data_IF_130849350582
#
_entry.id   IF_130849350582
#
_cell.length_a   1.000
_cell.length_b   1.000
_cell.length_c   1.000
_cell.angle_alpha   90.00
_cell.angle_beta   90.00
_cell.angle_gamma   90.00
#
_symmetry.space_group_name_H-M   'P 1'
#
loop_
_entity.id
_entity.type
_entity.pdbx_description
1 polymer ?
#
# COMPACT_ATOMS: atom_id res chain seq x y z
N UNK A 1 -1.00 10.95 -24.09
CA UNK A 1 -0.25 10.68 -23.23
C UNK A 1 -0.57 10.63 -22.12
N UNK A 2 0.35 9.83 -21.55
CA UNK A 2 0.33 9.51 -20.08
C UNK A 2 0.37 10.49 -19.11
N UNK A 3 -0.53 10.79 -18.30
CA UNK A 3 0.28 11.27 -17.24
C UNK A 3 0.63 10.65 -15.67
N UNK A 4 0.44 9.78 -15.54
CA UNK A 4 0.81 9.00 -13.92
C UNK A 4 0.61 7.62 -14.38
N UNK A 5 1.44 6.59 -13.60
CA UNK A 5 0.93 5.20 -13.48
C UNK A 5 1.40 4.97 -11.78
N UNK A 6 0.28 4.92 -11.20
CA UNK A 6 0.15 5.09 -9.74
C UNK A 6 0.02 3.32 -9.48
N UNK A 7 0.57 3.39 -8.03
CA UNK A 7 0.07 2.08 -7.37
C UNK A 7 -1.47 2.73 -6.81
N UNK A 8 -2.33 1.74 -7.06
CA UNK A 8 -4.12 2.24 -6.33
C UNK A 8 -4.05 0.54 -5.57
N UNK A 9 -4.48 0.42 -4.26
CA UNK A 9 -4.40 -0.79 -3.47
C UNK A 9 -5.85 -0.71 -3.52
N UNK A 10 -6.78 -2.20 -3.83
CA UNK A 10 -7.92 -2.84 -3.18
C UNK A 10 -7.97 -3.28 -1.90
N UNK A 11 -8.63 -3.28 -0.96
CA UNK A 11 -8.54 -3.72 0.16
C UNK A 11 -9.84 -4.18 0.65
N UNK A 12 -9.74 -5.40 1.52
CA UNK A 12 -10.87 -6.46 1.78
C UNK A 12 -11.98 -5.61 2.74
N UNK A 13 -12.69 -4.52 2.81
CA UNK A 13 -13.12 -4.20 3.61
C UNK A 13 -11.93 -3.16 4.74
N UNK A 14 -11.24 -3.81 4.91
CA UNK A 14 -10.14 -3.07 5.89
C UNK A 14 -9.37 -1.67 5.24
N UNK A 15 -10.12 -1.34 4.50
CA UNK A 15 -9.52 0.26 4.02
C UNK A 15 -9.04 1.17 5.02
N UNK A 16 -9.81 1.17 6.20
CA UNK A 16 -9.26 2.30 6.89
C UNK A 16 -8.13 2.17 7.85
N UNK A 17 -7.90 0.87 8.47
CA UNK A 17 -6.41 -0.04 9.00
C UNK A 17 -5.51 0.64 7.41
N UNK A 18 -5.91 -0.12 6.51
CA UNK A 18 -5.05 -0.15 5.27
C UNK A 18 -4.30 1.74 5.73
N UNK A 19 -5.20 2.49 5.34
CA UNK A 19 -5.13 3.88 5.60
C UNK A 19 -3.88 4.28 6.70
N UNK A 20 -4.22 3.96 7.36
CA UNK A 20 -3.41 4.30 8.95
C UNK A 20 -2.17 3.81 8.60
N UNK A 21 -2.25 2.61 8.18
CA UNK A 21 -0.99 1.87 8.22
C UNK A 21 0.32 1.97 7.49
N UNK A 22 -0.19 2.39 5.99
CA UNK A 22 0.76 3.79 5.21
C UNK A 22 0.76 4.75 5.28
N UNK A 23 0.23 5.22 5.80
CA UNK A 23 0.53 6.80 6.33
C UNK A 23 1.38 6.80 7.48
N UNK A 24 1.76 5.39 8.15
CA UNK A 24 2.98 5.49 9.22
C UNK A 24 4.13 4.65 7.98
N UNK A 25 3.97 3.69 7.04
CA UNK A 25 4.79 3.40 6.42
C UNK A 25 5.63 4.23 5.90
N UNK A 26 4.82 5.13 4.97
CA UNK A 26 5.37 6.19 4.15
C UNK A 26 5.45 7.40 4.60
N UNK A 27 5.07 7.63 6.30
CA UNK A 27 5.04 9.28 6.65
C UNK A 27 4.18 9.93 5.34
N UNK A 28 2.96 9.81 5.50
CA UNK A 28 2.55 10.09 4.25
C UNK A 28 1.27 10.95 4.87
N UNK A 29 0.60 11.85 4.35
CA UNK A 29 -0.90 12.62 4.44
C UNK A 29 -1.72 12.35 3.31
N UNK A 30 -2.77 11.93 4.30
CA UNK A 30 -4.51 11.78 3.78
C UNK A 30 -4.61 12.91 3.16
N UNK A 31 -4.83 13.20 1.59
CA UNK A 31 -5.51 14.59 1.40
C UNK A 31 -6.71 14.35 1.09
N UNK A 32 -7.63 13.06 0.72
CA UNK A 32 -8.56 12.74 0.64
C UNK A 32 -9.20 12.01 0.56
N UNK A 33 -10.28 11.23 1.31
CA UNK A 33 -10.99 10.31 1.67
C UNK A 33 -12.54 10.31 1.05
N UNK A 34 -12.95 9.55 0.60
CA UNK A 34 -14.69 9.31 0.58
C UNK A 34 -15.15 7.73 0.69
N UNK A 35 -16.17 7.87 2.16
CA UNK A 35 -16.81 6.34 2.12
C UNK A 35 -18.04 6.07 0.68
N UNK A 36 -18.74 5.34 1.37
CA UNK A 36 -19.78 4.74 0.14
C UNK A 36 -21.16 5.91 0.83
N UNK A 37 -20.97 6.14 2.52
CA UNK A 37 -22.38 7.20 2.68
C UNK A 37 -21.99 8.43 2.14
N UNK A 38 -21.10 9.02 2.51
CA UNK A 38 -20.66 9.90 1.67
C UNK A 38 -20.90 10.18 0.48
N UNK A 39 -20.92 9.00 -0.93
CA UNK A 39 -21.05 9.22 -1.80
C UNK A 39 -22.72 9.56 -2.02
N UNK A 40 -23.30 8.50 -1.41
CA UNK A 40 -24.51 7.94 -1.55
C UNK A 40 -25.36 7.95 -0.24
N UNK A 41 -25.88 8.62 0.04
CA UNK A 41 -26.85 8.62 1.89
C UNK A 41 -27.38 7.20 1.82
N UNK A 42 -28.00 6.88 0.48
CA UNK A 42 -28.96 5.86 0.53
C UNK A 42 -28.45 4.38 0.32
N UNK A 43 -27.04 4.51 0.53
CA UNK A 43 -26.70 3.25 0.45
C UNK A 43 -27.14 2.15 1.14
N UNK A 44 -26.87 1.03 0.47
CA UNK A 44 -26.80 -0.39 1.74
C UNK A 44 -26.26 -0.36 2.99
N UNK A 45 -26.49 -0.61 3.87
CA UNK A 45 -25.87 -0.83 5.38
C UNK A 45 -24.36 -1.48 5.01
N UNK A 46 -24.47 -2.40 4.55
CA UNK A 46 -23.57 -3.49 4.53
C UNK A 46 -21.88 -2.49 3.54
N UNK A 47 -22.00 -1.49 3.02
CA UNK A 47 -21.38 -0.87 2.63
C UNK A 47 -21.11 0.49 3.25
N UNK A 48 -22.04 0.99 4.03
CA UNK A 48 -21.77 2.50 4.45
C UNK A 48 -20.47 3.45 4.86
N UNK A 49 -19.76 2.40 5.96
CA UNK A 49 -18.37 2.57 6.09
C UNK A 49 -17.05 2.20 4.99
N UNK A 50 -17.52 1.64 4.02
CA UNK A 50 -16.03 1.18 3.29
C UNK A 50 -15.54 2.56 2.50
N UNK A 51 -14.52 2.11 1.56
CA UNK A 51 -13.76 3.33 1.40
C UNK A 51 -14.07 3.00 -0.27
N UNK A 52 -14.57 4.50 -0.39
CA UNK A 52 -14.58 4.32 -2.20
C UNK A 52 -13.17 4.81 -2.70
N UNK A 53 -12.47 5.70 -2.47
CA UNK A 53 -11.28 6.25 -2.90
C UNK A 53 -10.46 6.86 -1.24
N UNK A 54 -9.11 6.61 -1.19
CA UNK A 54 -8.10 7.34 -0.44
C UNK A 54 -7.11 7.69 -0.80
N UNK A 55 -6.61 8.72 -0.89
CA UNK A 55 -5.48 9.52 -1.48
C UNK A 55 -4.32 10.05 -0.33
N UNK A 56 -3.36 8.75 -0.40
CA UNK A 56 -1.81 9.90 0.72
C UNK A 56 -1.01 9.99 -0.53
N UNK A 57 -0.54 11.10 0.16
CA UNK A 57 0.19 11.63 -0.55
C UNK A 57 2.07 11.88 0.30
N UNK A 58 3.41 11.40 0.07
CA UNK A 58 4.89 10.93 0.38
C UNK A 58 5.39 11.85 -1.21
N UNK A 59 6.67 12.14 -0.51
CA UNK A 59 7.41 12.69 -1.57
C UNK A 59 7.15 12.92 -3.02
N UNK A 60 5.45 13.44 -3.07
CA UNK A 60 5.50 13.49 -4.51
C UNK A 60 5.05 12.39 -5.41
N UNK A 61 4.71 11.52 -4.38
CA UNK A 61 4.02 10.07 -4.53
C UNK A 61 2.71 10.19 -4.26
N UNK A 62 2.07 9.88 -5.11
CA UNK A 62 0.52 9.54 -4.77
C UNK A 62 0.26 8.23 -4.43
N UNK A 63 -0.51 7.43 -3.34
CA UNK A 63 -0.80 6.41 -3.21
C UNK A 63 -2.55 6.04 -2.84
N UNK A 64 -3.17 5.46 -4.10
CA UNK A 64 -4.64 5.09 -3.48
C UNK A 64 -5.08 3.71 -3.26
N UNK A 65 -6.39 4.08 -2.39
CA UNK A 65 -6.97 3.10 -1.11
C UNK A 65 -8.17 2.76 -1.62
N UNK A 66 -9.11 1.93 -1.74
CA UNK A 66 -10.25 1.61 -2.04
C UNK A 66 -10.54 0.28 -1.29
N UNK A 67 -11.69 0.11 -0.23
CA UNK A 67 -12.24 -1.61 -0.06
C UNK A 67 -12.43 -1.75 -1.65
N UNK A 68 -13.01 -3.12 -1.73
CA UNK A 68 -13.44 -3.34 -3.12
C UNK A 68 -14.64 -3.56 -2.79
N UNK A 69 -15.70 -3.67 -3.84
CA UNK A 69 -17.39 -3.18 -3.95
C UNK A 69 -17.66 -4.59 -3.51
N UNK A 70 -18.88 -4.82 -2.25
CA UNK A 70 -19.00 -6.26 -1.90
C UNK A 70 -19.91 -7.26 -2.42
N UNK A 71 -20.27 -6.32 -3.78
CA UNK A 71 -21.05 -7.30 -4.94
C UNK A 71 -20.28 -8.03 -5.75
N UNK A 72 -18.47 -7.52 -5.50
CA UNK A 72 -17.67 -8.29 -6.18
C UNK A 72 -17.17 -9.31 -5.25
N UNK A 73 -16.21 -10.34 -5.50
CA UNK A 73 -15.24 -11.25 -5.15
C UNK A 73 -13.90 -10.61 -4.78
N UNK A 74 -13.71 -10.41 -3.80
CA UNK A 74 -12.03 -10.30 -3.26
C UNK A 74 -11.16 -10.96 -3.79
N UNK A 75 -9.85 -10.72 -4.11
CA UNK A 75 -9.22 -11.49 -4.62
C UNK A 75 -7.62 -10.98 -4.99
N UNK A 76 -6.58 -11.43 -4.09
CA UNK A 76 -5.53 -10.96 -4.26
C UNK A 76 -4.75 -11.32 -5.37
N UNK A 77 -3.84 -10.83 -6.11
CA UNK A 77 -3.19 -11.23 -6.72
C UNK A 77 -1.01 -11.47 -6.10
N UNK A 78 -0.70 -11.99 -7.34
CA UNK A 78 0.81 -12.40 -7.12
C UNK A 78 1.89 -12.21 -8.29
N UNK A 79 1.30 -11.38 -9.28
CA UNK A 79 1.90 -11.37 -10.45
C UNK A 79 2.47 -9.55 -10.67
N UNK A 80 1.85 -9.11 -9.98
CA UNK A 80 2.32 -7.79 -9.93
C UNK A 80 3.03 -6.94 -8.52
N UNK A 81 4.36 -6.62 -8.56
CA UNK A 81 4.59 -5.95 -7.05
C UNK A 81 4.57 -4.61 -7.35
N UNK A 82 4.79 -4.13 -6.09
CA UNK A 82 5.02 -2.64 -6.00
C UNK A 82 6.36 -2.25 -5.53
N UNK A 83 7.27 -1.39 -6.50
CA UNK A 83 8.70 -1.87 -5.68
C UNK A 83 9.14 -0.08 -5.44
N UNK A 84 9.45 -0.21 -4.12
CA UNK A 84 9.75 0.61 -3.57
C UNK A 84 11.19 1.33 -3.51
N UNK A 85 12.13 2.26 -4.36
CA UNK A 85 13.27 2.63 -3.93
C UNK A 85 13.65 3.55 -3.37
N UNK A 86 14.78 3.38 -2.59
CA UNK A 86 15.05 4.16 -1.38
C UNK A 86 16.56 4.65 -1.84
N UNK A 87 17.03 5.38 -0.95
CA UNK A 87 18.56 5.84 -1.66
C UNK A 87 19.55 5.70 -0.42
N UNK A 88 19.12 5.39 0.65
CA UNK A 88 19.99 4.38 1.51
C UNK A 88 19.57 3.73 2.23
N UNK A 89 20.28 2.43 2.83
CA UNK A 89 20.32 1.29 3.74
C UNK A 89 19.27 1.34 4.62
N UNK A 90 19.84 2.84 5.68
CA UNK A 90 18.80 3.28 6.54
C UNK A 90 17.18 3.23 6.15
N UNK A 91 17.15 4.25 5.24
CA UNK A 91 15.57 3.67 4.85
C UNK A 91 15.17 3.17 4.47
N UNK A 92 15.65 1.81 3.98
CA UNK A 92 15.53 0.45 3.68
C UNK A 92 14.73 -0.55 4.57
N UNK A 93 15.59 0.10 5.69
CA UNK A 93 15.54 -0.92 7.12
C UNK A 93 14.47 -0.04 7.71
N UNK A 94 14.12 1.28 7.64
CA UNK A 94 13.22 1.89 8.34
C UNK A 94 11.82 0.91 7.97
N UNK A 95 11.38 1.55 6.51
CA UNK A 95 10.33 0.81 5.89
C UNK A 95 10.30 -0.88 5.89
N UNK A 96 11.12 -1.48 5.74
CA UNK A 96 11.36 -2.80 6.20
C UNK A 96 10.37 -3.11 7.37
N UNK A 97 10.70 -2.86 8.41
CA UNK A 97 10.37 -2.86 9.93
C UNK A 97 9.02 -2.69 9.87
N UNK A 98 8.43 -1.55 9.60
CA UNK A 98 7.17 -1.25 9.51
C UNK A 98 5.91 -1.74 8.79
N UNK A 99 6.66 -2.04 7.55
CA UNK A 99 5.40 -2.93 7.00
C UNK A 99 5.90 -4.59 7.68
N UNK A 100 6.31 -4.93 8.09
CA UNK A 100 6.71 -6.18 8.20
C UNK A 100 5.80 -6.66 9.34
N UNK A 101 5.13 -5.37 9.97
CA UNK A 101 4.34 -5.80 11.41
C UNK A 101 2.63 -6.48 10.65
N UNK A 102 2.72 -7.45 11.43
CA UNK A 102 1.58 -8.39 10.68
C UNK A 102 2.15 -9.11 9.34
N UNK A 103 3.03 -9.06 9.18
CA UNK A 103 2.90 -9.28 7.60
C UNK A 103 2.60 -10.70 7.23
N UNK A 104 2.08 -11.36 6.36
CA UNK A 104 1.57 -12.24 5.65
C UNK A 104 2.61 -13.28 5.15
N UNK A 105 3.64 -13.02 4.65
CA UNK A 105 5.05 -13.59 4.63
C UNK A 105 6.03 -12.58 4.14
N UNK A 106 7.46 -13.06 4.33
CA UNK A 106 8.37 -12.08 3.90
C UNK A 106 9.10 -13.40 3.36
N UNK A 107 8.96 -13.41 1.85
CA UNK A 107 9.80 -13.57 0.70
C UNK A 107 11.37 -14.00 0.74
N UNK A 108 11.78 -12.74 0.68
CA UNK A 108 13.17 -12.57 1.46
C UNK A 108 13.43 -11.24 2.23
N UNK A 109 14.16 -11.61 3.08
CA UNK A 109 14.47 -10.83 4.28
C UNK A 109 15.57 -9.89 3.85
N UNK A 110 15.75 -8.53 4.40
CA UNK A 110 16.11 -7.43 3.47
C UNK A 110 17.72 -8.15 4.22
N UNK A 111 18.23 -7.81 2.92
CA UNK A 111 19.85 -8.20 2.62
C UNK A 111 20.32 -7.49 1.87
N UNK A 112 21.64 -7.47 1.66
CA UNK A 112 22.51 -7.36 0.53
C UNK A 112 22.22 -8.16 -0.74
N UNK A 113 21.88 -7.59 -1.62
CA UNK A 113 22.55 -8.96 -3.08
C UNK A 113 23.31 -7.75 -4.12
N UNK A 114 23.41 -8.81 -4.94
CA UNK A 114 24.52 -8.00 -6.21
C UNK A 114 24.20 -6.88 -6.49
N UNK A 115 22.59 -6.38 -6.78
CA UNK A 115 21.78 -5.19 -7.68
C UNK A 115 21.57 -4.38 -6.43
N UNK A 116 21.55 -4.55 -5.02
CA UNK A 116 21.51 -3.56 -4.37
C UNK A 116 22.26 -3.85 -3.01
N UNK A 117 22.59 -2.72 -2.25
CA UNK A 117 23.00 -2.89 -0.44
C UNK A 117 22.20 -3.55 0.33
N UNK A 118 20.60 -3.12 -0.39
CA UNK A 118 19.75 -3.48 0.59
C UNK A 118 18.23 -4.07 0.04
N UNK A 119 18.14 -5.10 -0.06
CA UNK A 119 16.99 -5.52 -0.72
C UNK A 119 16.09 -6.09 -0.11
N UNK A 120 14.56 -6.30 -0.31
CA UNK A 120 13.59 -7.53 0.31
C UNK A 120 12.34 -7.37 -0.63
N UNK A 121 11.55 -8.34 0.03
CA UNK A 121 10.49 -9.16 -0.43
C UNK A 121 9.89 -9.43 0.19
N UNK A 122 8.11 -9.15 0.38
CA UNK A 122 7.28 -9.17 1.33
C UNK A 122 6.06 -8.85 0.86
N UNK A 123 4.82 -9.85 1.82
CA UNK A 123 3.50 -9.66 1.36
C UNK A 123 2.89 -8.84 2.90
N UNK A 124 2.37 -7.37 2.77
CA UNK A 124 2.20 -7.03 3.80
C UNK A 124 0.80 -7.45 4.47
N UNK A 125 0.65 -6.81 5.94
CA UNK A 125 -0.58 -7.49 6.30
C UNK A 125 -1.97 -7.77 5.60
N UNK A 126 -1.84 -6.64 4.46
CA UNK A 126 -3.63 -6.58 3.75
C UNK A 126 -3.12 -6.96 2.05
N UNK A 127 -2.07 -8.05 2.24
CA UNK A 127 -2.06 -9.04 1.23
C UNK A 127 -1.18 -8.10 -0.01
N UNK A 128 -0.76 -6.92 0.19
CA UNK A 128 -0.02 -6.19 -0.61
C UNK A 128 1.39 -6.67 -1.27
N UNK A 129 2.07 -6.78 -2.08
CA UNK A 129 3.04 -7.41 -2.26
C UNK A 129 4.47 -6.44 -2.53
N UNK A 130 5.34 -6.20 -2.02
CA UNK A 130 6.34 -5.08 -1.96
C UNK A 130 7.66 -5.73 -2.36
N UNK A 131 8.41 -4.80 -3.10
CA UNK A 131 9.72 -4.79 -2.96
C UNK A 131 10.39 -4.04 -2.43
N UNK A 132 11.75 -3.85 -1.60
CA UNK A 132 12.10 -2.57 -1.32
C UNK A 132 13.07 -2.88 -1.81
N UNK A 133 13.69 -1.36 -2.52
CA UNK A 133 15.25 -1.94 -3.38
C UNK A 133 16.29 -0.53 -3.00
N UNK A 134 16.99 -0.27 -2.67
CA UNK A 134 18.13 0.26 -2.26
C UNK A 134 18.73 0.97 -3.60
N UNK A 135 19.03 2.04 -4.00
CA UNK A 135 19.70 2.79 -5.27
C UNK A 135 20.40 3.58 -4.50
N UNK A 136 22.11 3.71 -5.02
CA UNK A 136 22.99 4.32 -4.32
C UNK A 136 23.55 5.42 -5.65
N UNK A 137 22.95 6.28 -5.70
CA UNK A 137 23.92 7.53 -6.73
C UNK A 137 25.14 7.69 -6.61
#
# INVERSE_FOLDING_TARGET
MVKALETYIVTNGNGRQAIDFYKNVFQADLVNMMTWEEMDPNCLEDRKDLIINAQLIFDGIRLQISDENPDFVYQAGKNVTAAIIVGSVEEAREIYEKLKKNVQEVQLELQETFWSPAYANLVDQFGVMWQISTELN
#
